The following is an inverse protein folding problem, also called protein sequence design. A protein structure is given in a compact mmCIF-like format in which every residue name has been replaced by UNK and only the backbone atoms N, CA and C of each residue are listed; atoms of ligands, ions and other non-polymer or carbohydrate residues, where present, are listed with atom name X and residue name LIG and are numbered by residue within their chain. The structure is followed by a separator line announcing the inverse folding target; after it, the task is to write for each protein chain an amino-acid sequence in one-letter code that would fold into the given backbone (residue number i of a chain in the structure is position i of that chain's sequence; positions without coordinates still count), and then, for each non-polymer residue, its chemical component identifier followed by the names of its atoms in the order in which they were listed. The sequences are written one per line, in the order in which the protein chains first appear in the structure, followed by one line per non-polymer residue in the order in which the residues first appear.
data_IF_438585112759
#
_entry.id   IF_438585112759
#
_cell.length_a   1.000
_cell.length_b   1.000
_cell.length_c   1.000
_cell.angle_alpha   90.00
_cell.angle_beta   90.00
_cell.angle_gamma   90.00
#
_symmetry.space_group_name_H-M   'P 1'
#
loop_
_entity.id
_entity.type
_entity.pdbx_description
1 polymer ?
#
# COMPACT_ATOMS: atom_id res chain seq x y z
N UNK A 1 -0.11 10.58 20.08
CA UNK A 1 0.04 11.57 19.62
C UNK A 1 -1.87 12.04 19.17
N UNK A 2 -1.31 13.73 19.46
CA UNK A 2 -2.70 14.24 18.95
C UNK A 2 -3.34 14.11 17.35
N UNK A 3 -4.27 14.77 17.11
CA UNK A 3 -5.06 15.14 15.89
C UNK A 3 -4.00 15.61 14.76
N UNK A 4 -3.47 17.05 15.91
CA UNK A 4 -2.86 17.98 15.11
C UNK A 4 -1.66 17.44 14.61
N UNK A 5 -0.72 16.37 15.43
CA UNK A 5 0.13 16.10 15.21
C UNK A 5 0.61 15.12 13.65
N UNK A 6 -0.71 13.99 14.09
CA UNK A 6 -1.00 13.28 13.06
C UNK A 6 -0.86 14.03 11.34
N UNK A 7 -1.81 14.49 11.14
CA UNK A 7 -2.41 15.70 10.22
C UNK A 7 -0.81 16.51 9.72
N UNK A 8 -0.18 16.89 10.48
CA UNK A 8 1.11 17.89 10.50
C UNK A 8 2.16 16.76 9.82
N UNK A 9 2.50 15.19 10.44
CA UNK A 9 3.08 14.43 10.16
C UNK A 9 2.70 14.04 8.48
N UNK A 10 1.92 13.82 8.44
CA UNK A 10 1.17 13.03 7.02
C UNK A 10 1.20 14.46 5.77
N UNK A 11 0.81 15.08 6.13
CA UNK A 11 0.71 16.54 5.26
C UNK A 11 2.16 16.69 4.93
N UNK A 12 3.28 16.68 5.63
CA UNK A 12 4.56 16.49 5.01
C UNK A 12 5.52 15.62 4.46
N UNK A 13 4.85 14.41 4.69
CA UNK A 13 5.00 13.07 4.07
C UNK A 13 4.10 13.41 2.30
N UNK A 14 3.23 13.45 2.25
CA UNK A 14 2.44 13.67 1.12
C UNK A 14 2.12 15.35 1.00
N UNK A 15 2.96 16.18 0.76
CA UNK A 15 2.72 17.91 0.57
C UNK A 15 1.56 17.85 -0.52
N UNK A 16 1.68 17.41 -1.92
CA UNK A 16 0.36 17.36 -3.27
C UNK A 16 -0.92 17.04 -2.40
N UNK A 17 -1.02 16.12 -1.60
CA UNK A 17 -2.10 15.52 -1.35
C UNK A 17 -3.15 16.95 -0.68
N UNK A 18 -4.80 16.78 -0.60
CA UNK A 18 -5.14 17.61 -0.45
C UNK A 18 -5.76 17.23 1.13
N UNK A 19 -6.29 18.22 1.88
CA UNK A 19 -6.32 18.20 3.40
C UNK A 19 -7.62 17.22 3.52
N UNK A 20 -8.38 16.75 2.61
CA UNK A 20 -9.12 15.67 2.93
C UNK A 20 -8.54 14.39 2.63
N UNK A 21 -7.70 14.21 1.29
CA UNK A 21 -6.85 12.83 1.13
C UNK A 21 -6.12 12.55 3.01
N UNK A 22 -5.38 13.64 3.32
CA UNK A 22 -4.60 13.09 4.50
C UNK A 22 -5.31 12.45 6.10
N UNK A 23 -6.57 13.71 5.60
CA UNK A 23 -7.60 13.17 6.56
C UNK A 23 -8.13 11.97 6.36
N UNK A 24 -8.31 11.37 5.32
CA UNK A 24 -8.89 9.91 4.73
C UNK A 24 -7.75 8.89 5.26
N UNK A 25 -6.51 9.55 4.91
CA UNK A 25 -5.03 8.54 5.70
C UNK A 25 -5.67 8.56 6.79
N UNK A 26 -5.27 9.02 8.04
CA UNK A 26 -5.64 9.03 9.38
C UNK A 26 -7.01 8.26 9.48
N UNK A 27 -7.67 8.47 9.05
CA UNK A 27 -9.41 8.12 8.98
C UNK A 27 -9.42 6.53 8.76
N UNK A 28 -8.34 5.94 7.89
CA UNK A 28 -7.88 4.94 7.54
C UNK A 28 -6.80 3.43 8.49
N UNK A 29 -6.63 4.83 9.06
CA UNK A 29 -5.35 3.95 10.27
C UNK A 29 -6.04 4.21 11.18
N UNK A 30 -7.10 4.81 11.78
CA UNK A 30 -7.69 4.44 13.23
C UNK A 30 -8.99 3.46 12.77
N UNK A 31 -9.29 3.87 11.37
CA UNK A 31 -10.85 2.83 11.43
C UNK A 31 -10.35 1.28 10.95
N UNK A 32 -8.95 1.17 11.17
CA UNK A 32 -7.90 -0.22 10.89
C UNK A 32 -8.58 -0.77 9.40
N UNK A 33 -9.00 0.03 8.21
CA UNK A 33 -9.44 -0.02 6.92
C UNK A 33 -8.42 -0.71 5.93
N UNK A 34 -8.75 -1.68 5.18
CA UNK A 34 -8.37 -2.44 4.17
C UNK A 34 -8.70 -1.90 2.68
N UNK A 35 -8.58 -2.51 1.93
CA UNK A 35 -9.25 -2.48 0.47
C UNK A 35 -8.87 -3.83 -0.16
N UNK A 36 -9.63 -4.59 -0.93
CA UNK A 36 -9.23 -5.49 -1.75
C UNK A 36 -8.27 -4.70 -3.13
N UNK A 37 -7.80 -5.45 -3.69
CA UNK A 37 -6.93 -5.04 -4.52
C UNK A 37 -7.61 -5.56 -6.24
N UNK A 38 -8.56 -6.04 -6.37
CA UNK A 38 -9.94 -6.15 -7.10
C UNK A 38 -10.89 -6.95 -5.93
N UNK A 39 -12.13 -6.37 -6.28
CA UNK A 39 -13.71 -6.76 -5.52
C UNK A 39 -13.28 -8.77 -5.59
N UNK A 40 -13.11 -9.06 -7.15
CA UNK A 40 -13.32 -10.40 -7.62
C UNK A 40 -12.41 -11.49 -6.87
N UNK A 41 -11.39 -10.96 -6.60
CA UNK A 41 -9.76 -11.56 -5.72
C UNK A 41 -9.51 -11.20 -4.58
N UNK A 42 -10.17 -12.12 -3.72
CA UNK A 42 -9.81 -11.98 -1.89
C UNK A 42 -8.80 -12.08 -1.29
N UNK A 43 -7.47 -12.91 -2.31
CA UNK A 43 -6.27 -13.07 -1.67
C UNK A 43 -5.29 -11.74 -2.01
N UNK A 44 -5.65 -10.48 -2.49
CA UNK A 44 -4.91 -9.71 -2.36
C UNK A 44 -5.56 -8.09 -2.11
N UNK A 45 -5.07 -7.60 -0.72
CA UNK A 45 -5.43 -6.45 -0.34
C UNK A 45 -4.21 -5.42 -0.34
N UNK A 46 -4.79 -3.97 -0.15
CA UNK A 46 -3.83 -2.90 0.47
C UNK A 46 -4.45 -2.76 1.64
N UNK A 47 -3.23 -2.65 2.38
CA UNK A 47 -3.03 -2.09 4.03
C UNK A 47 -2.49 -0.60 4.50
N UNK A 48 -2.88 0.11 5.67
CA UNK A 48 -1.96 0.90 5.86
C UNK A 48 -0.56 0.52 6.46
N UNK A 49 0.38 0.53 6.49
CA UNK A 49 1.84 0.44 7.53
C UNK A 49 1.46 1.43 8.91
N UNK A 50 1.42 0.67 9.75
CA UNK A 50 1.52 1.22 10.98
C UNK A 50 3.12 1.28 11.58
N UNK A 51 3.57 0.94 11.16
CA UNK A 51 5.05 0.78 11.67
C UNK A 51 5.85 0.37 10.41
N UNK A 52 7.60 1.05 10.57
CA UNK A 52 8.47 0.72 9.71
C UNK A 52 8.58 -1.25 9.32
N UNK A 53 9.02 -1.82 8.23
CA UNK A 53 9.06 -2.96 8.30
C UNK A 53 10.76 -3.23 8.51
N UNK A 54 11.00 -3.39 10.07
CA UNK A 54 12.42 -3.74 10.45
C UNK A 54 12.80 -4.60 11.19
N UNK A 55 12.05 -6.14 11.30
CA UNK A 55 12.01 -6.78 11.76
C UNK A 55 12.21 -7.94 11.37
N UNK A 56 13.57 -8.75 11.41
CA UNK A 56 13.95 -9.36 10.23
C UNK A 56 13.12 -11.08 10.46
N UNK A 57 13.22 -11.24 9.39
CA UNK A 57 11.86 -12.78 9.72
C UNK A 57 12.76 -13.76 8.29
N UNK A 58 12.21 -14.97 8.19
CA UNK A 58 12.34 -15.83 7.09
C UNK A 58 12.75 -15.26 5.12
N UNK A 59 11.64 -14.86 5.65
CA UNK A 59 10.98 -14.23 3.93
C UNK A 59 11.09 -12.47 4.06
N UNK A 60 11.56 -12.27 4.65
CA UNK A 60 11.81 -10.52 4.77
C UNK A 60 11.72 -10.01 5.77
N UNK A 61 10.68 -9.00 6.31
CA UNK A 61 10.99 -8.01 7.22
C UNK A 61 9.37 -7.77 7.98
N UNK A 62 9.00 -8.06 9.08
CA UNK A 62 7.90 -7.65 9.74
C UNK A 62 7.07 -6.35 9.95
N UNK A 63 6.35 -5.92 9.48
CA UNK A 63 5.57 -4.40 9.41
C UNK A 63 4.00 -4.56 10.57
N UNK A 64 3.73 -4.18 11.28
CA UNK A 64 2.35 -3.72 11.61
C UNK A 64 1.51 -2.91 10.53
N UNK A 65 0.23 -3.43 10.45
CA UNK A 65 -0.43 -2.95 9.29
C UNK A 65 -2.23 -2.88 9.77
N UNK A 66 -2.31 -2.27 9.11
CA UNK A 66 -4.45 -2.61 9.53
C UNK A 66 -5.25 -3.17 8.99
N UNK A 67 -5.89 -4.22 9.47
CA UNK A 67 -6.64 -5.40 9.62
C UNK A 67 -5.78 -6.85 9.86
N UNK A 68 -4.99 -6.87 8.89
CA UNK A 68 -3.60 -7.98 9.29
C UNK A 68 -3.11 -7.96 10.36
N UNK A 69 -2.60 -7.15 10.86
CA UNK A 69 -2.12 -6.78 12.11
C UNK A 69 -0.40 -6.81 12.05
N UNK A 70 -0.20 -7.99 11.89
CA UNK A 70 1.15 -8.10 11.05
C UNK A 70 1.33 -8.80 9.74
N UNK A 71 1.99 -8.49 8.86
CA UNK A 71 2.53 -8.61 7.60
C UNK A 71 3.90 -8.64 7.27
N UNK A 72 4.66 -9.96 6.72
CA UNK A 72 5.97 -9.76 6.06
C UNK A 72 5.86 -9.00 4.65
N UNK A 73 7.41 -7.88 4.92
CA UNK A 73 7.16 -7.07 3.78
C UNK A 73 8.52 -7.63 2.93
N UNK A 74 8.29 -8.13 1.70
CA UNK A 74 9.85 -8.89 1.14
C UNK A 74 11.09 -7.80 1.35
N UNK A 75 12.14 -8.31 1.44
CA UNK A 75 13.12 -7.61 1.21
C UNK A 75 13.57 -6.51 0.30
N UNK A 76 13.09 -6.47 -0.87
CA UNK A 76 12.92 -5.47 -1.68
C UNK A 76 11.95 -3.76 -1.68
N UNK A 77 10.85 -4.74 -0.62
CA UNK A 77 10.49 -3.53 -0.47
C UNK A 77 10.33 -3.17 0.61
N UNK A 78 10.75 -3.69 1.58
CA UNK A 78 10.94 -3.67 3.16
C UNK A 78 11.62 -1.81 3.64
N UNK A 79 12.37 -1.61 2.65
CA UNK A 79 13.30 -0.30 3.20
C UNK A 79 12.24 1.05 2.89
N UNK A 80 10.98 0.48 2.10
CA UNK A 80 10.13 1.84 1.87
C UNK A 80 8.94 1.61 2.59
N UNK A 81 8.75 0.31 3.40
CA UNK A 81 7.70 0.87 4.16
C UNK A 81 7.57 1.64 5.54
N UNK A 82 7.20 2.65 5.63
CA UNK A 82 6.80 4.00 6.83
C UNK A 82 5.61 3.79 6.94
N UNK A 83 5.62 4.46 8.34
CA UNK A 83 4.05 4.28 8.65
C UNK A 83 2.97 5.74 7.84
N UNK A 84 1.75 4.57 7.37
CA UNK A 84 1.09 5.60 6.30
C UNK A 84 1.35 5.49 5.08
N UNK A 85 2.15 4.58 4.72
CA UNK A 85 2.87 3.65 3.23
C UNK A 85 1.19 3.13 2.87
N UNK A 86 1.20 2.40 1.69
CA UNK A 86 0.47 1.50 1.36
C UNK A 86 0.80 0.69 1.13
N UNK A 87 0.69 -0.59 1.63
CA UNK A 87 1.24 -2.14 1.66
C UNK A 87 0.22 -2.99 0.47
N UNK A 88 0.85 -3.34 -0.56
CA UNK A 88 -0.03 -4.05 -1.11
C UNK A 88 0.37 -5.85 -0.96
N UNK A 89 -0.59 -6.29 -0.37
CA UNK A 89 -0.51 -7.62 0.37
C UNK A 89 -1.19 -8.69 -0.34
N UNK A 90 -0.22 -10.32 -0.70
CA UNK A 90 -1.39 -11.09 -0.94
C UNK A 90 -0.62 -12.22 -0.25
N UNK A 91 -2.08 -12.80 0.49
CA UNK A 91 -2.09 -14.37 0.35
C UNK A 91 -1.37 -15.26 -0.39
N UNK A 92 -0.34 -15.67 0.49
CA UNK A 92 0.61 -16.78 0.34
C UNK A 92 0.30 -18.09 0.99
N UNK A 93 0.01 -19.26 0.74
CA UNK A 93 -0.50 -20.35 1.70
C UNK A 93 -1.09 -19.92 2.97
N UNK A 94 -0.47 -19.93 4.28
CA UNK A 94 -1.04 -19.58 5.57
C UNK A 94 -0.90 -18.31 5.87
N UNK A 95 -0.20 -17.39 5.21
CA UNK A 95 0.67 -16.03 5.66
C UNK A 95 0.42 -14.78 4.48
N UNK A 96 0.57 -13.99 4.86
CA UNK A 96 0.67 -12.75 4.07
C UNK A 96 1.47 -11.86 4.11
N UNK A 97 1.53 -11.53 2.54
CA UNK A 97 2.97 -10.91 2.35
C UNK A 97 2.98 -9.68 1.29
N UNK A 98 3.44 -8.58 1.69
CA UNK A 98 3.55 -7.64 0.74
C UNK A 98 4.86 -7.45 0.10
N UNK A 99 4.35 -7.25 -0.93
CA UNK A 99 5.48 -7.69 -2.25
C UNK A 99 6.04 -6.09 -2.72
N UNK A 100 4.76 -5.13 -2.29
CA UNK A 100 5.05 -3.43 -2.73
C UNK A 100 4.61 -2.68 -2.29
N UNK A 101 5.53 -1.53 -1.17
CA UNK A 101 4.55 -0.32 -0.72
C UNK A 101 4.25 0.55 -1.84
N UNK A 102 3.43 1.24 -1.33
CA UNK A 102 2.37 2.30 -2.41
C UNK A 102 2.54 4.16 -1.11
N UNK A 103 3.01 4.62 -2.17
CA UNK A 103 2.11 6.07 -1.28
C UNK A 103 1.56 6.28 -1.37
N UNK A 104 0.52 6.83 -0.51
CA UNK A 104 -1.03 6.94 -0.03
C UNK A 104 -1.51 7.66 -1.74
N UNK A 105 -0.85 9.00 -2.60
CA UNK A 105 -1.18 9.30 -3.69
C UNK A 105 -1.49 8.72 -4.53
N UNK A 106 0.00 7.92 -4.82
CA UNK A 106 -0.21 6.53 -5.89
C UNK A 106 -1.56 5.43 -5.66
N UNK A 107 -1.40 5.16 -4.18
CA UNK A 107 -2.49 4.28 -4.07
C UNK A 107 -3.81 4.60 -4.69
N UNK A 108 -4.45 5.95 -4.18
CA UNK A 108 -5.32 7.06 -4.67
C UNK A 108 -5.92 6.69 -6.25
N UNK A 109 -4.24 7.08 -6.79
CA UNK A 109 -4.30 6.92 -8.62
C UNK A 109 -4.58 5.68 -9.07
N UNK A 110 -4.00 4.15 -8.27
CA UNK A 110 -4.28 3.02 -8.52
C UNK A 110 -5.95 2.45 -8.33
N UNK A 111 -6.46 2.96 -7.16
CA UNK A 111 -7.86 2.96 -7.05
C UNK A 111 -9.06 3.32 -7.47
N UNK A 112 -8.52 4.19 -9.10
CA UNK A 112 -9.46 4.75 -9.92
C UNK A 112 -8.78 4.22 -11.16
N UNK A 113 -8.52 3.50 -11.58
CA UNK A 113 -7.88 2.15 -12.15
C UNK A 113 -8.78 0.94 -12.37
N UNK A 114 -8.86 0.14 -13.88
CA UNK A 114 -9.24 -1.02 -13.89
C UNK A 114 -8.71 -2.56 -12.90
N UNK A 115 -9.62 -2.80 -11.60
CA UNK A 115 -8.65 -3.64 -10.57
C UNK A 115 -8.58 -4.75 -11.11
N UNK A 116 -9.10 -5.36 -12.35
CA UNK A 116 -8.68 -6.65 -12.71
C UNK A 116 -7.00 -6.32 -13.16
N UNK A 117 -7.04 -5.29 -13.82
CA UNK A 117 -5.41 -4.65 -14.46
C UNK A 117 -4.42 -4.66 -13.75
N UNK A 118 -4.87 -4.05 -12.69
CA UNK A 118 -4.36 -4.20 -11.51
C UNK A 118 -3.35 -5.17 -10.79
N UNK A 119 -4.74 -5.73 -10.52
CA UNK A 119 -4.69 -7.20 -9.86
C UNK A 119 -3.80 -8.75 -10.80
N UNK A 120 -4.39 -8.11 -12.20
CA UNK A 120 -3.03 -9.00 -13.10
C UNK A 120 -1.91 -8.77 -13.40
N UNK A 121 -1.44 -7.22 -13.01
CA UNK A 121 -0.21 -7.05 -13.05
C UNK A 121 0.86 -7.26 -11.66
N UNK A 122 -0.18 -7.15 -10.79
CA UNK A 122 0.55 -7.83 -9.39
C UNK A 122 0.73 -8.88 -9.46
N UNK A 123 -0.21 -9.78 -9.93
CA UNK A 123 0.35 -11.16 -9.84
C UNK A 123 1.19 -11.83 -10.60
N UNK A 124 1.28 -11.14 -11.62
CA UNK A 124 2.51 -11.38 -12.58
C UNK A 124 3.76 -10.76 -12.03
N UNK A 125 3.95 -10.01 -11.10
CA UNK A 125 5.14 -9.45 -10.49
C UNK A 125 5.40 -8.12 -11.47
N UNK A 126 4.65 -7.49 -12.47
CA UNK A 126 4.92 -6.31 -13.04
C UNK A 126 5.05 -4.59 -12.21
N UNK A 127 4.12 -5.01 -10.67
CA UNK A 127 4.70 -4.01 -10.09
C UNK A 127 5.40 -4.22 -9.25
N UNK A 128 6.33 -3.04 -9.24
CA UNK A 128 7.93 -2.59 -8.48
C UNK A 128 7.43 -2.66 -6.93
N UNK A 129 8.92 -3.14 -6.42
CA UNK A 129 8.87 -3.14 -4.66
C UNK A 129 8.32 -1.72 -4.30
N UNK A 130 8.30 -0.91 -5.17
CA UNK A 130 8.08 0.65 -3.92
C UNK A 130 7.25 1.74 -5.94
N UNK A 131 5.66 1.84 -5.33
CA UNK A 131 5.35 2.71 -6.09
C UNK A 131 5.07 4.06 -5.62
N UNK A 132 5.36 4.91 -6.10
CA UNK A 132 5.23 6.62 -5.99
C UNK A 132 4.45 7.34 -7.05
N UNK A 133 4.64 8.87 -6.99
CA UNK A 133 3.87 9.39 -7.82
C UNK A 133 4.83 9.46 -9.59
N UNK A 134 6.07 9.63 -8.99
CA UNK A 134 6.90 9.48 -10.54
C UNK A 134 6.62 8.17 -11.29
N UNK A 135 6.10 6.98 -10.84
CA UNK A 135 6.29 5.77 -11.82
C UNK A 135 4.51 5.27 -11.62
N UNK A 136 4.05 6.04 -11.06
CA UNK A 136 2.47 4.77 -10.66
C UNK A 136 1.74 5.54 -12.14
N UNK A 137 2.30 6.73 -12.76
CA UNK A 137 2.18 6.57 -14.54
C UNK A 137 1.99 5.77 -15.01
N UNK A 138 3.19 5.15 -15.47
CA UNK A 138 3.83 4.06 -16.15
C UNK A 138 2.99 2.91 -15.67
N UNK A 139 2.79 2.77 -14.66
CA UNK A 139 2.01 1.16 -14.30
C UNK A 139 0.18 1.51 -14.66
N UNK A 140 -0.58 3.05 -14.40
CA UNK A 140 -1.58 2.75 -14.77
C UNK A 140 -1.88 2.84 -16.26
N UNK A 141 -0.80 4.00 -17.58
CA UNK A 141 -0.99 3.27 -18.65
C UNK A 141 -0.63 2.51 -18.89
N UNK A 142 -0.06 1.20 -18.37
CA UNK A 142 0.52 -0.43 -18.59
C UNK A 142 -1.26 -0.96 -18.57
N UNK A 143 -2.01 -0.55 -17.35
CA UNK A 143 -2.81 -0.98 -16.78
C UNK A 143 -4.37 -0.77 -18.18
N UNK A 144 -4.12 0.35 -18.32
CA UNK A 144 -5.33 0.68 -19.55
C UNK A 144 -5.06 -0.03 -21.33
N UNK A 145 -3.41 -0.46 -21.36
CA UNK A 145 -3.25 -0.82 -22.70
C UNK A 145 -3.72 -2.59 -22.58
N UNK A 146 -4.49 -3.05 -21.54
CA UNK A 146 -4.72 -4.70 -21.48
C UNK A 146 -6.00 -5.08 -22.18
N UNK A 147 -6.98 -3.63 -21.80
CA UNK A 147 -7.89 -3.01 -22.33
C UNK A 147 -8.24 -3.80 -24.12
#
# INVERSE_FOLDING_TARGET
MSRSNLFAHFKKMYPDCSRREVEDLISAIKGDKYWLVCPDYKDAVYVVALTRAKIPKADGFQAKATHLKRITVVPEAARFSKKGRILMVIKSNSHYMAKSVVTWSAFLRLMNENPNEIYGMFMEGKIPPFVNDKNVSTIVLKARKQE
#
